data_IF_456474629758
#
_entry.id   IF_456474629758
#
_cell.length_a   1.000
_cell.length_b   1.000
_cell.length_c   1.000
_cell.angle_alpha   90.00
_cell.angle_beta   90.00
_cell.angle_gamma   90.00
#
_symmetry.space_group_name_H-M   'P 1'
#
loop_
_entity.id
_entity.type
_entity.pdbx_description
1 polymer ?
#
# COMPACT_ATOMS: atom_id res chain seq x y z
N UNK A 1 -4.94 -4.17 12.89
CA UNK A 1 -4.32 -4.69 12.10
C UNK A 1 -4.17 -5.99 12.07
N UNK A 2 -3.38 -6.90 12.66
CA UNK A 2 -2.88 -8.54 12.94
C UNK A 2 -4.22 -9.49 12.44
N UNK A 3 -5.45 -9.39 12.67
CA UNK A 3 -6.66 -10.10 12.86
C UNK A 3 -6.83 -10.10 11.17
N UNK A 4 -6.97 -9.20 10.32
CA UNK A 4 -7.25 -9.27 9.41
C UNK A 4 -6.76 -10.03 8.56
N UNK A 5 -4.96 -9.82 8.56
CA UNK A 5 -3.90 -10.57 8.02
C UNK A 5 -3.97 -11.60 8.31
N UNK A 6 -4.03 -12.62 9.67
CA UNK A 6 -4.30 -13.85 10.15
C UNK A 6 -5.68 -14.08 9.87
N UNK A 7 -6.36 -13.73 9.30
CA UNK A 7 -7.97 -14.40 8.88
C UNK A 7 -7.29 -14.81 7.55
N UNK A 8 -6.77 -13.08 6.53
CA UNK A 8 -6.20 -13.93 5.24
C UNK A 8 -5.12 -15.16 5.11
N UNK A 9 -4.89 -15.26 5.63
CA UNK A 9 -3.09 -16.37 6.05
C UNK A 9 -3.84 -17.51 6.33
N UNK A 10 -5.00 -17.81 7.44
CA UNK A 10 -5.16 -19.24 7.75
C UNK A 10 -6.78 -19.76 7.09
N UNK A 11 -7.69 -18.84 6.33
CA UNK A 11 -8.62 -19.24 5.77
C UNK A 11 -8.06 -19.07 3.72
N UNK A 12 -7.16 -18.73 3.72
CA UNK A 12 -6.66 -18.31 1.93
C UNK A 12 -7.87 -17.53 1.30
N UNK A 13 -8.08 -16.27 2.10
CA UNK A 13 -9.02 -15.73 1.77
C UNK A 13 -8.31 -14.39 1.15
N UNK A 14 -8.69 -13.57 0.18
CA UNK A 14 -7.91 -12.34 -0.83
C UNK A 14 -8.55 -11.33 0.09
N UNK A 15 -7.86 -10.57 0.31
CA UNK A 15 -7.78 -9.07 1.18
C UNK A 15 -7.53 -7.78 0.24
N UNK A 16 -8.60 -7.15 -0.34
CA UNK A 16 -8.82 -5.95 -0.83
C UNK A 16 -8.85 -4.87 0.03
N UNK A 17 -8.00 -4.10 0.11
CA UNK A 17 -7.91 -2.24 1.52
C UNK A 17 -7.74 -1.55 0.49
N UNK A 18 -8.54 -0.04 0.79
CA UNK A 18 -8.96 0.84 0.22
C UNK A 18 -8.71 1.82 1.35
N UNK A 19 -7.28 2.32 1.27
CA UNK A 19 -6.59 3.59 2.31
C UNK A 19 -6.03 4.90 1.11
N UNK A 20 -5.94 6.01 2.03
CA UNK A 20 -4.87 6.87 1.52
C UNK A 20 -4.05 6.97 2.34
N UNK A 21 -3.89 5.80 3.38
CA UNK A 21 -2.95 5.98 4.22
C UNK A 21 -1.71 4.31 4.12
N UNK A 22 -0.58 4.70 3.05
CA UNK A 22 0.27 3.88 3.11
C UNK A 22 1.05 2.96 3.90
N UNK A 23 1.01 3.55 5.14
CA UNK A 23 1.78 2.91 6.81
C UNK A 23 0.78 1.45 6.63
N UNK A 24 -0.89 1.77 6.40
CA UNK A 24 -1.41 0.38 6.86
C UNK A 24 -1.59 0.07 5.98
N UNK A 25 -1.37 0.06 4.53
CA UNK A 25 -0.98 -0.90 3.37
C UNK A 25 -0.23 -1.35 3.50
N UNK A 26 1.24 -0.70 3.85
CA UNK A 26 2.22 -1.52 4.13
C UNK A 26 2.07 -2.57 4.97
N UNK A 27 1.68 -2.34 6.14
CA UNK A 27 1.11 -3.01 7.40
C UNK A 27 0.26 -4.68 6.86
N UNK A 28 -0.31 -4.54 5.73
CA UNK A 28 -1.73 -5.63 5.37
C UNK A 28 -1.23 -5.89 4.13
N UNK A 29 -0.69 -5.45 3.03
CA UNK A 29 -0.79 -5.41 1.65
C UNK A 29 0.29 -6.05 1.27
N UNK A 30 0.74 -7.13 0.05
CA UNK A 30 1.54 -7.26 -0.77
C UNK A 30 1.81 -6.24 -2.04
N UNK A 31 0.60 -5.94 -2.83
CA UNK A 31 0.70 -5.22 -3.78
C UNK A 31 -0.37 -4.28 -3.63
N UNK A 32 0.12 -3.37 -4.38
CA UNK A 32 -1.01 -1.68 -4.30
C UNK A 32 -1.11 -1.57 -6.28
N UNK A 33 -2.49 -0.93 -5.96
CA UNK A 33 -3.24 0.26 -6.72
C UNK A 33 -3.30 1.45 -6.91
N UNK A 34 -3.06 2.56 -6.87
CA UNK A 34 -2.47 3.67 -6.69
C UNK A 34 -3.42 4.72 -7.92
N UNK A 35 -4.68 4.90 -7.20
CA UNK A 35 -6.02 5.49 -8.16
C UNK A 35 -5.88 7.02 -7.90
N UNK A 36 -6.06 7.60 -9.27
CA UNK A 36 -5.94 9.51 -9.26
C UNK A 36 -7.13 9.30 -10.38
N UNK A 37 -7.86 10.71 -9.65
CA UNK A 37 -9.12 10.56 -10.67
C UNK A 37 -10.10 9.84 -11.94
N UNK A 38 -10.26 8.76 -11.02
CA UNK A 38 -10.33 7.35 -11.70
C UNK A 38 -9.81 6.73 -12.47
N UNK A 39 -8.58 6.73 -12.49
CA UNK A 39 -7.53 5.89 -13.24
C UNK A 39 -6.36 5.59 -12.44
N UNK A 40 -6.21 4.46 -12.91
CA UNK A 40 -4.85 3.57 -12.39
C UNK A 40 -3.70 4.21 -12.40
N UNK A 41 -2.95 4.50 -12.01
CA UNK A 41 -1.39 5.64 -12.41
C UNK A 41 -0.29 5.09 -11.41
N UNK A 42 -0.52 3.93 -10.94
CA UNK A 42 0.44 3.16 -10.77
C UNK A 42 -0.02 1.79 -10.24
N UNK A 43 1.28 0.47 -10.27
CA UNK A 43 0.40 -0.44 -10.05
C UNK A 43 1.79 -1.44 -9.48
N UNK A 44 2.19 -2.42 -8.33
CA UNK A 44 3.28 -3.36 -8.16
C UNK A 44 3.19 -3.57 -6.80
N UNK A 45 4.28 -4.44 -6.42
CA UNK A 45 4.74 -4.93 -5.01
C UNK A 45 4.67 -2.92 -4.25
N UNK A 46 4.56 -3.60 -3.05
CA UNK A 46 4.22 -2.61 -2.15
C UNK A 46 5.50 -1.61 -1.88
N UNK A 47 6.44 -2.85 -1.71
CA UNK A 47 8.14 -1.97 -1.03
C UNK A 47 8.65 -1.02 -2.22
N UNK A 48 7.97 -1.40 -3.58
CA UNK A 48 8.67 -0.97 -4.71
C UNK A 48 8.01 0.47 -4.58
N UNK A 49 7.02 0.72 -4.46
CA UNK A 49 5.90 2.07 -4.86
C UNK A 49 6.11 3.23 -3.82
N UNK A 50 6.47 1.98 -2.49
CA UNK A 50 7.03 3.00 -1.22
C UNK A 50 8.64 3.70 -1.42
N UNK A 51 9.51 2.75 -1.55
CA UNK A 51 10.86 3.06 -2.10
C UNK A 51 11.45 4.14 -3.42
N UNK A 52 10.72 3.19 -4.86
CA UNK A 52 11.20 4.09 -5.78
C UNK A 52 9.27 4.33 -6.88
N UNK A 53 8.39 5.29 -5.90
CA UNK A 53 7.27 5.25 -6.70
C UNK A 53 7.80 6.36 -8.21
N UNK A 54 6.66 6.22 -9.01
CA UNK A 54 7.01 6.69 -10.51
C UNK A 54 5.99 7.54 -10.96
N UNK A 55 4.65 7.37 -10.29
CA UNK A 55 3.93 8.36 -10.17
C UNK A 55 3.65 9.69 -9.38
N UNK A 56 3.20 10.84 -10.16
CA UNK A 56 3.04 12.35 -9.15
C UNK A 56 1.95 11.78 -8.00
N UNK A 57 1.12 10.93 -8.07
CA UNK A 57 0.23 10.33 -7.08
C UNK A 57 0.79 9.84 -6.23
N UNK A 58 1.49 8.60 -6.51
CA UNK A 58 2.63 7.23 -5.49
C UNK A 58 3.81 8.56 -4.48
N UNK A 59 4.07 9.14 -5.22
CA UNK A 59 5.49 10.21 -4.98
C UNK A 59 4.56 11.30 -3.94
N UNK A 60 3.84 11.72 -4.11
CA UNK A 60 2.74 12.77 -3.10
C UNK A 60 2.50 11.87 -2.17
N UNK A 61 1.80 10.65 -2.21
CA UNK A 61 1.52 9.78 -0.85
C UNK A 61 2.92 9.55 0.01
N UNK A 62 3.73 8.91 -1.06
CA UNK A 62 5.01 8.27 -0.36
C UNK A 62 5.15 9.74 0.60
N UNK A 63 5.79 11.19 0.21
CA UNK A 63 5.82 12.31 0.41
C UNK A 63 4.55 13.04 2.13
N UNK A 64 3.64 12.31 2.31
CA UNK A 64 2.88 12.85 3.11
C UNK A 64 3.33 11.41 4.27
N UNK A 65 3.57 10.67 4.23
CA UNK A 65 3.55 9.87 5.25
C UNK A 65 5.13 9.80 6.34
N UNK A 66 4.84 9.91 7.67
CA UNK A 66 5.82 10.14 8.38
C UNK A 66 7.45 8.92 8.34
N UNK A 67 8.21 9.42 7.71
CA UNK A 67 9.43 8.81 7.40
C UNK A 67 9.61 7.65 8.78
N UNK A 68 8.83 6.33 8.40
CA UNK A 68 9.33 5.21 8.50
C UNK A 68 11.05 4.85 9.03
N UNK A 69 11.48 5.58 9.81
CA UNK A 69 12.99 4.86 10.05
C UNK A 69 12.65 3.73 10.56
N UNK A 70 13.42 2.78 9.20
CA UNK A 70 13.35 1.32 9.60
C UNK A 70 14.86 1.44 10.46
N UNK A 71 14.54 1.12 11.83
CA UNK A 71 16.00 0.68 12.33
C UNK A 71 16.27 -0.70 12.84
#
# INVERSE_FOLDING_TARGET
MELLRAVSDAEGVALLVVSHDLGVVAALCSDVVVLAGGRVVETGPIDRVLTDPVSREAHALVAAVPRLVLA
#
